data_IF_116164457103
#
_entry.id   IF_116164457103
#
_cell.length_a   1.000
_cell.length_b   1.000
_cell.length_c   1.000
_cell.angle_alpha   90.00
_cell.angle_beta   90.00
_cell.angle_gamma   90.00
#
_symmetry.space_group_name_H-M   'P 1'
#
loop_
_entity.id
_entity.type
_entity.pdbx_description
1 polymer ?
#
# COMPACT_ATOMS: atom_id res chain seq x y z
N UNK A 1 -32.04 -10.26 7.86
CA UNK A 1 -31.61 -9.93 6.95
C UNK A 1 -30.79 -8.09 7.44
N UNK A 2 -29.72 -8.27 8.00
CA UNK A 2 -29.56 -6.87 8.05
C UNK A 2 -29.59 -5.68 7.14
N UNK A 3 -29.32 -6.05 5.85
CA UNK A 3 -29.34 -5.09 5.00
C UNK A 3 -30.51 -5.24 4.62
N UNK A 4 -31.13 -5.74 4.49
CA UNK A 4 -33.23 -5.77 4.55
C UNK A 4 -33.54 -4.45 5.65
N UNK A 5 -33.56 -4.75 6.58
CA UNK A 5 -33.30 -3.73 7.76
C UNK A 5 -32.95 -2.31 7.39
N UNK A 6 -31.82 -2.31 6.64
CA UNK A 6 -30.99 -0.85 6.79
C UNK A 6 -31.67 -0.68 5.56
N UNK A 7 -32.13 -1.14 4.09
CA UNK A 7 -33.01 -0.63 3.28
C UNK A 7 -34.34 0.16 3.35
N UNK A 8 -34.90 -1.02 4.76
CA UNK A 8 -36.38 -0.75 5.21
C UNK A 8 -36.35 1.09 5.84
N UNK A 9 -35.33 0.86 6.59
CA UNK A 9 -34.74 2.18 7.32
C UNK A 9 -34.39 3.44 6.38
N UNK A 10 -34.25 3.26 5.02
CA UNK A 10 -33.64 4.51 3.93
C UNK A 10 -32.44 4.56 3.32
N UNK A 11 -31.43 3.25 3.48
CA UNK A 11 -30.58 3.44 3.62
C UNK A 11 -30.13 2.45 2.07
N UNK A 12 -29.42 3.13 1.73
CA UNK A 12 -28.42 2.20 -0.01
C UNK A 12 -27.58 1.79 0.59
N UNK A 13 -27.54 0.33 1.02
CA UNK A 13 -26.25 -0.46 1.26
C UNK A 13 -25.65 -0.75 0.19
N UNK A 14 -24.09 -1.17 -0.26
CA UNK A 14 -23.66 -1.36 -1.01
C UNK A 14 -23.98 -2.78 -2.36
N UNK A 15 -24.14 -2.70 -3.15
CA UNK A 15 -24.66 -3.64 -4.15
C UNK A 15 -23.69 -5.21 -4.00
N UNK A 16 -24.82 -5.99 -3.30
CA UNK A 16 -24.37 -7.56 -3.38
C UNK A 16 -24.73 -8.67 -3.98
N UNK A 17 -24.16 -9.83 -4.19
CA UNK A 17 -24.67 -10.71 -4.78
C UNK A 17 -25.05 -12.09 -3.52
N UNK A 18 -25.68 -13.01 -3.76
CA UNK A 18 -25.68 -14.45 -2.87
C UNK A 18 -26.20 -15.27 -3.87
N UNK A 19 -25.32 -16.22 -3.64
CA UNK A 19 -25.37 -17.82 -4.02
C UNK A 19 -25.60 -18.57 -3.30
N UNK A 20 -26.21 -19.58 -3.66
CA UNK A 20 -26.47 -20.77 -3.03
C UNK A 20 -25.78 -22.13 -3.63
N UNK A 21 -25.08 -21.76 -5.18
CA UNK A 21 -24.33 -22.73 -5.68
C UNK A 21 -23.01 -23.24 -4.94
N UNK A 22 -22.91 -24.07 -5.63
CA UNK A 22 -21.09 -24.47 -4.90
C UNK A 22 -20.43 -23.34 -4.93
N UNK A 23 -19.28 -23.11 -4.30
CA UNK A 23 -18.38 -22.11 -4.45
C UNK A 23 -17.46 -22.37 -5.52
N UNK A 24 -16.93 -22.25 -6.65
CA UNK A 24 -15.99 -22.45 -7.47
C UNK A 24 -15.55 -21.16 -8.30
N UNK A 25 -14.50 -21.64 -8.23
CA UNK A 25 -13.76 -20.31 -9.01
C UNK A 25 -14.05 -19.74 -10.42
N UNK A 26 -14.95 -20.37 -11.42
CA UNK A 26 -15.65 -19.69 -12.11
C UNK A 26 -16.64 -19.08 -11.74
N UNK A 27 -17.70 -19.37 -10.40
CA UNK A 27 -18.84 -18.43 -10.35
C UNK A 27 -18.52 -17.47 -9.32
N UNK A 28 -17.22 -17.81 -8.58
CA UNK A 28 -16.76 -16.54 -8.08
C UNK A 28 -16.53 -15.13 -8.66
N UNK A 29 -15.05 -15.47 -10.14
CA UNK A 29 -15.05 -14.30 -10.84
C UNK A 29 -16.36 -14.02 -11.51
N UNK A 30 -16.95 -14.69 -12.23
CA UNK A 30 -18.65 -14.03 -12.78
C UNK A 30 -19.33 -12.72 -11.69
N UNK A 31 -18.91 -13.54 -10.67
CA UNK A 31 -19.59 -12.68 -9.06
C UNK A 31 -18.75 -11.57 -9.41
N UNK A 32 -17.75 -11.07 -8.92
CA UNK A 32 -16.49 -10.57 -9.22
C UNK A 32 -16.83 -9.22 -10.21
N UNK A 33 -16.73 -9.80 -11.47
CA UNK A 33 -16.93 -9.43 -13.13
C UNK A 33 -18.66 -8.20 -12.77
N UNK A 34 -19.55 -9.31 -12.47
CA UNK A 34 -20.68 -8.59 -12.42
C UNK A 34 -20.69 -6.98 -11.22
N UNK A 35 -20.18 -7.00 -10.12
CA UNK A 35 -20.04 -6.39 -9.25
C UNK A 35 -19.00 -5.44 -9.84
N UNK A 36 -18.05 -5.36 -10.29
CA UNK A 36 -17.25 -4.66 -11.12
C UNK A 36 -17.67 -3.79 -12.23
N UNK A 37 -18.12 -4.73 -13.09
CA UNK A 37 -19.21 -3.75 -14.06
C UNK A 37 -20.06 -3.25 -13.46
N UNK A 38 -21.27 -3.24 -12.61
CA UNK A 38 -21.88 -2.23 -11.75
C UNK A 38 -21.63 -1.10 -11.09
N UNK A 39 -20.00 -1.29 -10.94
CA UNK A 39 -19.77 -0.11 -10.05
C UNK A 39 -18.81 1.11 -10.91
N UNK A 40 -18.93 0.33 -12.16
CA UNK A 40 -18.63 0.84 -13.66
C UNK A 40 -19.94 1.66 -14.12
N UNK A 41 -20.49 1.21 -14.44
CA UNK A 41 -21.91 1.66 -14.72
C UNK A 41 -22.24 2.74 -13.86
N UNK A 42 -22.44 2.53 -12.80
CA UNK A 42 -22.64 3.67 -11.93
C UNK A 42 -21.31 4.61 -11.05
N UNK A 43 -20.45 4.66 -11.62
CA UNK A 43 -19.54 5.64 -11.09
C UNK A 43 -19.01 5.77 -9.99
N UNK A 44 -19.16 4.29 -9.34
CA UNK A 44 -18.93 3.77 -7.68
C UNK A 44 -17.42 3.25 -8.22
N UNK A 45 -16.09 4.44 -7.09
CA UNK A 45 -14.92 3.67 -7.52
C UNK A 45 -15.07 2.63 -6.07
N UNK A 46 -14.25 1.51 -6.27
CA UNK A 46 -13.85 0.36 -5.81
C UNK A 46 -12.66 -0.15 -5.77
N UNK A 47 -12.09 -0.54 -4.52
CA UNK A 47 -10.54 -0.69 -4.57
C UNK A 47 -10.17 -2.41 -4.47
N UNK A 48 -11.73 -3.20 -4.29
CA UNK A 48 -12.05 -5.18 -4.26
C UNK A 48 -13.19 -5.39 -3.94
N UNK A 49 -13.60 -6.53 -3.89
CA UNK A 49 -14.52 -7.01 -3.31
C UNK A 49 -14.43 -8.16 -2.12
N UNK A 50 -15.30 -7.92 -1.09
CA UNK A 50 -15.43 -9.39 -0.11
C UNK A 50 -16.36 -9.93 -0.46
N UNK A 51 -15.86 -11.42 -0.44
CA UNK A 51 -16.53 -12.50 -0.73
C UNK A 51 -16.54 -13.21 0.96
N UNK A 52 -17.79 -13.74 1.19
CA UNK A 52 -17.62 -13.52 2.74
C UNK A 52 -19.13 -14.77 2.77
N UNK A 53 -18.55 -15.89 4.07
CA UNK A 53 -20.43 -16.65 4.51
C UNK A 53 -21.31 -15.83 4.38
N UNK A 54 -22.31 -16.20 3.79
CA UNK A 54 -23.84 -16.03 4.16
C UNK A 54 -24.46 -16.62 5.01
N UNK A 55 -24.07 -17.85 5.97
CA UNK A 55 -24.26 -18.03 7.36
C UNK A 55 -23.45 -17.82 8.24
N UNK A 56 -23.88 -17.09 9.25
CA UNK A 56 -23.19 -16.02 10.02
C UNK A 56 -23.07 -17.32 11.23
N UNK A 57 -23.49 -18.18 11.62
CA UNK A 57 -23.31 -19.40 13.03
C UNK A 57 -21.80 -20.04 11.88
N UNK A 58 -22.13 -20.25 10.68
CA UNK A 58 -20.63 -20.98 10.33
C UNK A 58 -19.53 -19.98 10.21
N UNK A 59 -20.12 -18.68 9.92
CA UNK A 59 -18.51 -17.40 9.57
C UNK A 59 -18.48 -16.90 10.91
N UNK A 60 -18.80 -17.81 12.54
CA UNK A 60 -18.30 -17.16 13.42
C UNK A 60 -17.30 -18.20 13.70
N UNK A 61 -18.26 -19.70 13.66
CA UNK A 61 -17.53 -20.89 13.70
C UNK A 61 -15.84 -20.92 13.51
N UNK A 62 -15.95 -20.10 12.15
CA UNK A 62 -14.46 -20.22 11.58
C UNK A 62 -13.53 -19.12 12.59
N UNK A 63 -13.63 -18.87 13.19
CA UNK A 63 -12.71 -17.94 14.39
C UNK A 63 -12.52 -16.69 14.09
N UNK A 64 -11.93 -16.30 14.57
CA UNK A 64 -11.54 -14.75 14.28
C UNK A 64 -9.72 -14.24 14.30
N UNK A 65 -9.11 -13.28 14.26
CA UNK A 65 -7.96 -13.21 14.41
C UNK A 65 -8.65 -12.02 15.98
N UNK A 66 -7.58 -10.96 16.08
CA UNK A 66 -7.25 -10.24 17.34
C UNK A 66 -8.44 -9.02 16.89
N UNK A 67 -9.16 -8.76 15.65
CA UNK A 67 -9.86 -7.62 15.10
C UNK A 67 -11.05 -8.09 14.22
N UNK A 68 -10.67 -9.08 13.42
CA UNK A 68 -11.60 -9.58 12.13
C UNK A 68 -12.06 -10.86 11.98
N UNK A 69 -13.32 -11.20 12.25
CA UNK A 69 -13.85 -12.78 11.46
C UNK A 69 -12.81 -13.39 10.56
N UNK A 70 -12.85 -14.61 10.67
CA UNK A 70 -12.18 -15.26 9.34
C UNK A 70 -13.20 -15.49 8.62
N UNK A 71 -14.28 -15.04 7.91
CA UNK A 71 -15.85 -15.01 7.53
C UNK A 71 -15.43 -14.99 5.90
N UNK A 72 -15.29 -14.71 5.59
CA UNK A 72 -14.44 -14.42 4.01
C UNK A 72 -13.35 -13.77 3.93
N UNK A 73 -12.83 -13.70 2.37
CA UNK A 73 -11.47 -12.90 1.98
C UNK A 73 -11.96 -11.84 0.76
N UNK A 74 -11.08 -10.76 1.01
CA UNK A 74 -10.90 -9.74 0.26
C UNK A 74 -9.99 -9.70 -0.97
N UNK A 75 -11.47 -9.58 -2.48
CA UNK A 75 -9.91 -9.31 -3.55
C UNK A 75 -9.87 -8.27 -3.95
N UNK A 76 -8.67 -8.19 -4.06
CA UNK A 76 -8.17 -6.33 -4.25
C UNK A 76 -8.15 -6.80 -5.91
N UNK A 77 -7.97 -5.76 -6.32
CA UNK A 77 -8.18 -5.44 -7.98
C UNK A 77 -6.45 -5.08 -7.90
N UNK A 78 -5.63 -5.78 -8.88
CA UNK A 78 -4.19 -4.70 -9.41
C UNK A 78 -4.58 -3.43 -9.35
N UNK A 79 -3.47 -2.46 -8.72
CA UNK A 79 -3.26 -1.40 -9.44
C UNK A 79 -2.48 -1.07 -10.19
N UNK A 80 -3.39 0.08 -11.05
CA UNK A 80 -3.05 0.31 -12.06
C UNK A 80 -1.00 0.93 -12.29
N UNK A 81 -0.14 0.63 -13.01
CA UNK A 81 1.26 0.86 -12.90
C UNK A 81 1.46 1.83 -13.87
N UNK A 82 2.44 3.13 -13.38
CA UNK A 82 2.80 3.83 -14.36
C UNK A 82 3.90 4.14 -14.32
N UNK A 83 4.90 4.60 -15.39
CA UNK A 83 6.39 4.68 -15.63
C UNK A 83 6.20 6.33 -14.85
N UNK A 84 7.76 6.74 -14.46
CA UNK A 84 7.90 7.49 -13.99
C UNK A 84 9.56 7.87 -14.13
N UNK A 85 10.44 8.97 -13.66
CA UNK A 85 11.33 8.79 -13.77
C UNK A 85 11.80 9.70 -12.47
N UNK A 86 12.04 9.02 -11.39
CA UNK A 86 12.95 9.28 -9.93
C UNK A 86 14.27 10.23 -10.19
N UNK A 87 13.11 11.59 -9.76
CA UNK A 87 14.30 12.94 -9.87
C UNK A 87 15.49 13.21 -8.86
N UNK A 88 14.72 12.69 -7.81
CA UNK A 88 15.72 12.47 -6.24
C UNK A 88 14.76 12.07 -4.98
N UNK A 89 16.08 11.44 -4.10
CA UNK A 89 15.05 11.40 -2.57
C UNK A 89 15.23 12.50 -2.11
N UNK A 90 14.22 12.91 -1.57
CA UNK A 90 13.85 14.00 -0.58
C UNK A 90 13.84 13.46 1.21
N UNK A 91 14.82 14.08 1.96
CA UNK A 91 14.58 13.28 3.28
C UNK A 91 14.05 14.27 4.39
N UNK A 92 13.92 14.05 4.91
CA UNK A 92 12.25 14.62 5.86
C UNK A 92 12.98 14.33 7.21
N UNK A 93 13.14 15.13 8.01
CA UNK A 93 13.49 14.77 9.30
C UNK A 93 11.95 14.91 10.19
N UNK A 94 11.53 13.72 11.01
CA UNK A 94 10.56 13.74 11.96
C UNK A 94 10.62 13.96 13.01
N UNK A 95 9.87 14.17 13.94
CA UNK A 95 9.89 14.79 15.46
C UNK A 95 10.50 13.48 16.71
N UNK A 96 10.92 12.01 16.14
CA UNK A 96 11.48 11.10 16.82
C UNK A 96 13.12 11.05 16.27
N UNK A 97 13.67 12.12 15.26
CA UNK A 97 15.19 12.20 14.77
C UNK A 97 14.73 11.29 13.83
N UNK A 98 14.15 10.30 13.42
CA UNK A 98 14.48 9.40 12.22
C UNK A 98 14.37 10.28 11.30
N UNK A 99 14.69 10.17 10.38
CA UNK A 99 14.71 11.03 8.56
C UNK A 99 14.17 10.26 7.54
N UNK A 100 12.63 10.61 7.33
CA UNK A 100 12.13 9.83 6.18
C UNK A 100 12.26 9.79 5.01
N UNK A 101 12.81 8.54 3.81
CA UNK A 101 12.95 9.64 2.22
C UNK A 101 11.51 9.49 1.80
N UNK A 102 11.97 10.65 1.14
CA UNK A 102 10.41 10.41 0.07
C UNK A 102 11.10 10.75 -1.49
N UNK A 103 10.85 9.73 -2.59
CA UNK A 103 10.64 9.96 -3.93
C UNK A 103 9.83 11.28 -4.71
N UNK A 104 10.83 11.55 -5.09
CA UNK A 104 10.48 12.55 -5.93
C UNK A 104 10.57 12.53 -7.32
N UNK A 105 9.48 12.40 -7.76
CA UNK A 105 9.27 12.05 -9.55
C UNK A 105 8.51 12.73 -10.49
N UNK A 106 9.23 12.49 -11.70
CA UNK A 106 8.07 13.52 -12.78
C UNK A 106 6.88 13.10 -12.58
N UNK A 107 5.98 14.06 -12.40
CA UNK A 107 4.63 14.10 -11.91
C UNK A 107 3.77 12.87 -13.36
N UNK A 108 3.02 12.44 -12.72
CA UNK A 108 2.05 11.28 -13.45
C UNK A 108 0.38 11.53 -13.49
N UNK A 109 -0.17 11.01 -14.18
CA UNK A 109 -1.70 11.08 -13.72
C UNK A 109 -2.27 9.89 -13.36
N UNK A 110 -2.50 9.60 -12.28
CA UNK A 110 -3.51 8.36 -11.74
C UNK A 110 -5.04 8.59 -11.26
N UNK A 111 -5.72 7.94 -11.77
CA UNK A 111 -6.96 7.82 -11.04
C UNK A 111 -7.39 9.93 -11.44
N UNK A 112 -6.97 10.40 -12.29
CA UNK A 112 -7.35 11.49 -12.49
C UNK A 112 -6.65 12.69 -11.30
N UNK A 113 -5.69 12.24 -10.61
CA UNK A 113 -4.60 13.00 -9.37
C UNK A 113 -3.52 12.86 -9.84
N UNK A 114 -2.63 14.08 -9.89
CA UNK A 114 -1.14 14.48 -10.51
C UNK A 114 -0.60 13.77 -9.21
N UNK A 115 0.33 12.86 -9.06
CA UNK A 115 1.35 12.26 -8.26
C UNK A 115 2.38 12.40 -8.48
N UNK A 116 3.41 12.73 -7.91
CA UNK A 116 4.69 13.73 -8.37
C UNK A 116 5.73 13.23 -6.92
N UNK A 117 5.02 11.96 -6.23
CA UNK A 117 5.31 11.95 -4.28
C UNK A 117 5.42 10.53 -4.11
N UNK A 118 6.10 9.89 -3.46
CA UNK A 118 5.99 8.63 -2.64
C UNK A 118 6.34 8.37 -1.63
N UNK A 119 6.23 7.89 -0.72
CA UNK A 119 7.05 7.78 0.58
C UNK A 119 7.56 6.51 0.53
N UNK A 120 9.21 6.40 0.70
CA UNK A 120 10.35 5.31 0.46
C UNK A 120 10.32 4.60 2.30
N UNK A 121 9.37 4.55 3.04
CA UNK A 121 9.32 3.79 4.23
C UNK A 121 10.43 4.58 5.01
N UNK A 122 11.63 3.66 4.58
CA UNK A 122 12.74 3.39 5.02
C UNK A 122 14.09 3.14 4.25
N UNK A 123 15.69 2.78 4.54
CA UNK A 123 16.61 2.66 3.92
C UNK A 123 16.50 1.37 3.49
N UNK A 124 15.68 -0.05 3.86
CA UNK A 124 16.17 -1.19 3.42
C UNK A 124 15.00 -1.40 1.99
N UNK A 125 13.72 -0.33 2.39
CA UNK A 125 13.13 -0.33 0.87
C UNK A 125 14.03 0.24 -0.23
N UNK A 126 14.76 1.26 -0.06
CA UNK A 126 15.64 1.73 -0.97
C UNK A 126 16.38 1.26 -1.69
N UNK A 127 16.99 -0.12 -0.68
CA UNK A 127 17.82 -0.89 -0.87
C UNK A 127 17.71 -2.21 -1.76
N UNK A 128 16.06 -2.58 -1.48
CA UNK A 128 16.04 -3.52 -2.05
C UNK A 128 14.84 -2.78 -3.43
N UNK A 129 15.24 -2.17 -3.81
CA UNK A 129 14.79 -1.39 -5.05
C UNK A 129 15.99 -0.85 -6.03
N UNK A 130 17.04 -0.53 -5.23
CA UNK A 130 18.11 -0.02 -5.85
C UNK A 130 17.69 1.14 -6.04
N UNK A 131 17.00 1.90 -5.50
CA UNK A 131 16.56 3.30 -5.97
C UNK A 131 17.82 4.30 -6.11
N UNK A 132 17.83 4.66 -7.39
CA UNK A 132 18.62 6.03 -7.14
C UNK A 132 18.49 7.38 -8.52
N UNK A 133 18.08 8.71 -8.38
CA UNK A 133 18.40 9.43 -8.55
C UNK A 133 18.51 9.20 -10.65
N UNK A 134 17.57 9.51 -11.27
CA UNK A 134 17.96 9.07 -12.80
C UNK A 134 16.95 7.56 -13.24
N UNK A 135 16.73 7.17 -11.95
CA UNK A 135 16.34 5.49 -12.55
C UNK A 135 14.56 6.08 -12.96
N UNK A 136 14.44 4.97 -14.04
CA UNK A 136 12.78 5.08 -14.12
C UNK A 136 12.26 4.15 -13.19
N UNK A 137 10.68 4.61 -12.58
CA UNK A 137 10.39 3.78 -11.73
C UNK A 137 8.95 3.56 -12.22
N UNK A 138 8.28 2.34 -11.48
CA UNK A 138 6.81 2.23 -11.89
C UNK A 138 6.14 2.33 -10.33
N UNK A 139 5.06 3.71 -10.68
CA UNK A 139 4.34 3.80 -9.77
C UNK A 139 2.77 3.67 -9.54
N UNK A 140 2.23 3.47 -8.50
CA UNK A 140 0.70 2.94 -8.17
C UNK A 140 0.05 4.15 -7.31
N UNK A 141 -1.23 3.76 -6.94
CA UNK A 141 -1.59 4.54 -5.84
C UNK A 141 -2.37 3.24 -5.05
N UNK A 142 -1.81 3.01 -4.06
CA UNK A 142 -2.45 1.58 -2.96
C UNK A 142 -3.55 2.25 -2.70
N UNK A 143 -4.86 1.35 -2.94
CA UNK A 143 -6.18 1.57 -2.05
C UNK A 143 -6.65 2.54 -2.94
N UNK A 144 -6.63 3.41 -3.81
CA UNK A 144 -7.12 4.24 -4.81
C UNK A 144 -6.38 5.73 -3.65
N UNK A 145 -5.41 5.59 -3.07
CA UNK A 145 -5.37 7.34 -2.36
C UNK A 145 -3.48 7.35 -1.95
N UNK A 146 -3.02 6.14 -1.98
CA UNK A 146 -1.52 6.46 -1.46
C UNK A 146 -0.55 5.62 -2.25
N UNK A 147 0.39 6.69 -3.02
CA UNK A 147 1.00 6.76 -3.78
C UNK A 147 2.39 5.97 -3.41
N UNK A 148 2.67 5.10 -4.31
CA UNK A 148 3.54 3.87 -3.97
C UNK A 148 4.56 3.57 -5.09
N UNK A 149 6.23 3.50 -4.78
CA UNK A 149 6.85 2.96 -6.10
C UNK A 149 6.86 1.38 -6.01
N UNK A 150 6.75 1.21 -7.19
CA UNK A 150 6.31 -0.52 -7.08
C UNK A 150 7.78 -1.42 -7.39
N UNK A 151 8.33 -0.46 -8.50
CA UNK A 151 9.25 -1.29 -8.88
C UNK A 151 10.56 0.15 -9.75
N UNK A 152 12.02 -0.16 -9.69
CA UNK A 152 12.94 0.02 -10.17
C UNK A 152 13.12 -0.54 -11.55
N UNK A 153 12.95 -0.31 -13.01
CA UNK A 153 13.26 -0.62 -14.06
C UNK A 153 14.66 -0.92 -14.83
N UNK A 154 15.64 0.15 -13.83
CA UNK A 154 16.99 0.34 -14.15
C UNK A 154 17.63 0.02 -12.89
N UNK A 155 17.84 -1.29 -12.25
CA UNK A 155 18.75 -1.39 -11.59
C UNK A 155 20.07 -2.00 -11.53
N UNK A 156 20.93 -1.54 -11.23
CA UNK A 156 22.17 -1.67 -11.07
C UNK A 156 23.07 -0.39 -10.53
N UNK A 157 24.52 -0.54 -10.27
CA UNK A 157 25.16 0.56 -9.95
C UNK A 157 24.00 1.27 -8.48
N UNK A 158 23.60 0.79 -7.86
CA UNK A 158 23.09 0.83 -6.03
C UNK A 158 24.45 1.31 -5.44
N UNK A 159 24.19 2.18 -4.87
CA UNK A 159 25.29 2.60 -3.68
C UNK A 159 24.23 3.62 -2.68
N UNK A 160 24.47 2.76 -1.38
CA UNK A 160 24.00 3.24 0.15
C UNK A 160 24.71 4.02 0.36
N UNK A 161 25.73 5.04 0.54
CA UNK A 161 26.66 5.26 0.59
C UNK A 161 26.07 6.60 0.34
N UNK A 162 26.11 6.97 -0.99
CA UNK A 162 26.23 7.95 -1.99
C UNK A 162 24.17 8.74 -2.25
N UNK A 163 23.68 7.17 -1.66
CA UNK A 163 22.34 7.65 -1.63
C UNK A 163 21.88 8.27 0.15
N UNK A 164 22.40 8.00 0.81
CA UNK A 164 22.38 8.34 1.91
C UNK A 164 22.82 9.99 2.66
N UNK A 165 21.83 11.07 3.25
CA UNK A 165 22.58 11.91 3.79
C UNK A 165 23.37 11.47 5.15
N UNK A 166 24.53 12.03 4.76
CA UNK A 166 25.60 12.00 5.87
C UNK A 166 25.13 12.99 7.21
N UNK A 167 24.88 13.90 7.03
CA UNK A 167 24.37 14.87 7.68
C UNK A 167 22.52 15.52 7.20
N UNK A 168 21.78 15.70 8.77
CA UNK A 168 20.62 16.01 8.47
C UNK A 168 20.35 17.38 7.64
N UNK A 169 19.29 17.27 6.20
CA UNK A 169 19.14 18.17 5.56
C UNK A 169 18.52 19.96 6.52
N UNK A 170 18.05 19.99 7.37
CA UNK A 170 17.50 20.57 8.53
C UNK A 170 18.45 21.37 9.27
N UNK A 171 19.34 20.74 10.03
CA UNK A 171 19.73 21.07 11.12
C UNK A 171 21.30 20.72 10.80
N UNK A 172 21.95 20.03 10.24
CA UNK A 172 23.45 20.39 10.05
C UNK A 172 23.97 18.70 10.66
N UNK A 173 23.17 18.47 11.58
CA UNK A 173 23.67 17.50 12.52
C UNK A 173 24.15 16.02 11.60
N UNK A 174 24.96 15.36 12.16
CA UNK A 174 25.19 13.88 11.46
C UNK A 174 24.33 12.70 12.12
N UNK A 175 24.24 12.35 10.52
CA UNK A 175 22.97 11.07 11.12
C UNK A 175 23.69 9.72 11.13
N UNK A 176 23.22 8.67 11.35
CA UNK A 176 23.38 7.55 11.69
C UNK A 176 22.45 6.37 10.92
N UNK A 177 22.80 5.06 10.56
CA UNK A 177 22.04 4.14 10.35
C UNK A 177 21.51 3.58 11.35
N UNK A 178 20.24 3.22 12.05
CA UNK A 178 19.97 2.23 13.00
C UNK A 178 19.18 1.00 12.16
N UNK A 179 19.65 -0.08 12.63
CA UNK A 179 19.26 -1.53 12.21
C UNK A 179 17.75 -1.75 13.57
N UNK A 180 16.72 -2.26 12.81
CA UNK A 180 15.96 -2.92 13.90
C UNK A 180 15.27 -4.27 13.28
N UNK A 181 14.93 -5.29 14.32
CA UNK A 181 14.08 -6.73 13.43
C UNK A 181 12.47 -6.07 13.07
N UNK A 182 12.09 -6.43 12.25
CA UNK A 182 10.60 -5.78 12.13
C UNK A 182 10.75 -7.02 10.89
N UNK A 183 8.93 -6.45 10.46
CA UNK A 183 8.25 -7.60 9.24
C UNK A 183 8.70 -6.93 7.66
N UNK A 184 8.96 -7.83 6.86
CA UNK A 184 8.66 -7.11 5.66
C UNK A 184 7.14 -7.17 5.09
N UNK A 185 7.26 -7.17 3.70
CA UNK A 185 5.69 -6.53 3.21
C UNK A 185 5.02 -8.06 3.29
N UNK A 186 5.74 -9.19 2.92
CA UNK A 186 5.39 -10.38 3.13
C UNK A 186 4.97 -11.10 4.91
N UNK A 187 5.01 -10.14 5.67
CA UNK A 187 5.27 -10.30 6.62
C UNK A 187 6.25 -11.48 7.31
N UNK A 188 7.46 -11.71 6.42
CA UNK A 188 8.95 -12.41 7.36
C UNK A 188 9.63 -11.61 8.47
N UNK A 189 10.30 -12.07 8.56
CA UNK A 189 11.49 -11.57 9.60
C UNK A 189 12.40 -10.54 9.21
N UNK A 190 13.02 -9.89 8.54
CA UNK A 190 14.13 -8.92 8.30
C UNK A 190 14.25 -8.06 9.27
N UNK A 191 15.72 -7.38 8.97
CA UNK A 191 16.19 -6.40 9.60
C UNK A 191 16.21 -4.95 8.43
N UNK A 192 15.53 -3.78 9.40
CA UNK A 192 15.16 -2.71 8.99
C UNK A 192 16.08 -1.89 9.29
N UNK A 193 16.32 -0.87 8.36
CA UNK A 193 17.72 -0.01 8.02
C UNK A 193 16.66 1.53 8.12
N UNK A 194 16.56 2.27 9.08
CA UNK A 194 16.22 3.46 9.12
C UNK A 194 17.78 4.63 9.66
N UNK A 195 17.60 5.58 8.91
CA UNK A 195 18.21 6.95 9.05
C UNK A 195 18.00 7.84 10.45
N UNK A 196 18.69 8.33 11.14
CA UNK A 196 18.65 8.45 12.27
C UNK A 196 19.22 9.62 12.50
N UNK A 197 19.14 10.88 13.36
CA UNK A 197 20.06 11.69 13.79
C UNK A 197 21.04 11.17 14.78
N UNK A 198 22.03 11.32 15.13
CA UNK A 198 22.95 11.01 15.97
C UNK A 198 22.71 11.49 17.22
N UNK A 199 22.15 12.46 17.68
CA UNK A 199 21.84 13.33 18.92
C UNK A 199 20.24 13.33 19.11
N UNK A 200 19.59 12.22 18.17
CA UNK A 200 17.99 11.87 18.97
C UNK A 200 18.33 11.41 20.29
N UNK A 201 17.27 11.83 21.23
CA UNK A 201 17.29 11.38 22.39
C UNK A 201 16.67 10.19 22.22
N UNK A 202 17.49 8.92 22.95
CA UNK A 202 16.52 8.11 23.21
C UNK A 202 15.05 7.82 23.98
N UNK A 203 14.37 6.90 22.93
CA UNK A 203 12.73 7.06 23.19
C UNK A 203 12.86 6.56 24.99
#
# INVERSE_FOLDING_TARGET
DKLRELRALGFQPCKYLVTKQKLTLENVEAGIYQLRQYATDKDIPIDGIVVSFNDIAYAQSCGHTGHHYKDGLAYKFEDDLHESLLQYIEWTPGRTGEIAPVAVFTPVEIDGCEVSRASLHNLSFIEDLELMAGNRILVSKRNMIIPHVEENLDRGGFSMVDTIPHVCPCCGQPTRIHESSGKGENGEDRIIKTCLLYTSPSP
#
